data_IF_720365945474
#
_entry.id   IF_720365945474
#
_cell.length_a   1.000
_cell.length_b   1.000
_cell.length_c   1.000
_cell.angle_alpha   90.00
_cell.angle_beta   90.00
_cell.angle_gamma   90.00
#
_symmetry.space_group_name_H-M   'P 1'
#
loop_
_entity.id
_entity.type
_entity.pdbx_description
1 polymer ?
#
# COMPACT_ATOMS: atom_id res chain seq x y z
N UNK A 1 -10.51 -9.00 19.38
CA UNK A 1 -9.14 -9.05 18.94
C UNK A 1 -7.90 -8.28 18.75
N UNK A 2 -7.15 -8.62 19.51
CA UNK A 2 -6.03 -7.86 19.19
C UNK A 2 -5.04 -9.16 19.18
N UNK A 3 -3.97 -8.57 17.65
CA UNK A 3 -2.89 -9.31 17.18
C UNK A 3 -2.18 -8.46 16.01
N UNK A 4 -1.49 -7.48 16.23
CA UNK A 4 -0.72 -6.74 16.45
C UNK A 4 0.49 -6.39 17.67
N UNK A 5 1.05 -7.74 17.94
CA UNK A 5 2.12 -8.21 18.57
C UNK A 5 3.54 -7.49 18.07
N UNK A 6 4.17 -7.00 18.92
CA UNK A 6 6.01 -6.20 18.73
C UNK A 6 6.46 -6.74 17.64
N UNK A 7 6.99 -6.35 16.73
CA UNK A 7 7.16 -4.93 16.56
C UNK A 7 5.75 -3.71 16.05
N UNK A 8 5.59 -2.85 16.54
CA UNK A 8 4.83 -1.93 16.49
C UNK A 8 4.81 -1.46 14.55
N UNK A 9 3.69 -2.26 13.82
CA UNK A 9 3.50 -1.98 12.69
C UNK A 9 2.90 -0.09 12.61
N UNK A 10 3.45 0.47 12.27
CA UNK A 10 2.66 2.02 12.34
C UNK A 10 2.03 2.04 10.97
N UNK A 11 2.63 0.87 9.80
CA UNK A 11 2.17 1.48 8.22
C UNK A 11 1.48 0.45 7.36
N UNK A 12 0.44 -0.11 7.70
CA UNK A 12 -0.05 -1.56 6.74
C UNK A 12 0.31 -1.20 5.54
N UNK A 13 0.71 -1.96 4.40
CA UNK A 13 0.53 -1.37 2.87
C UNK A 13 -0.44 -2.40 2.68
N UNK A 14 -1.51 -2.42 2.06
CA UNK A 14 -2.04 -2.97 0.69
C UNK A 14 -2.06 -2.82 -0.16
N UNK A 15 -0.99 -3.73 -1.39
CA UNK A 15 -0.96 -3.65 -2.56
C UNK A 15 -1.73 -4.33 -3.41
N UNK A 16 -1.94 -3.38 -4.83
CA UNK A 16 -2.67 -4.53 -6.04
C UNK A 16 -2.30 -4.05 -7.24
N UNK A 17 -1.81 -4.87 -8.15
CA UNK A 17 -1.74 -4.96 -9.73
C UNK A 17 -2.94 -4.24 -10.05
N UNK A 18 -4.20 -3.71 -9.39
CA UNK A 18 -5.46 -3.23 -10.23
C UNK A 18 -5.69 -2.06 -9.44
N UNK A 19 -7.08 -1.80 -9.79
CA UNK A 19 -7.42 -0.55 -8.70
C UNK A 19 -8.60 -1.24 -7.62
N UNK A 20 -8.33 -0.01 -6.58
CA UNK A 20 -9.27 -0.42 -5.29
C UNK A 20 -10.73 -0.20 -5.80
N UNK A 21 -11.93 -0.29 -5.31
CA UNK A 21 -12.87 -0.17 -4.92
C UNK A 21 -13.34 1.29 -4.38
N UNK A 22 -14.10 2.21 -4.65
CA UNK A 22 -14.61 3.07 -3.72
C UNK A 22 -14.85 3.21 -2.49
N UNK A 23 -15.46 1.90 -1.99
CA UNK A 23 -15.40 1.46 -1.12
C UNK A 23 -13.90 0.96 -0.18
N UNK A 24 -13.28 0.45 -0.72
CA UNK A 24 -11.85 -0.36 -0.31
C UNK A 24 -11.53 1.26 0.05
N UNK A 25 -11.34 2.24 -0.71
CA UNK A 25 -10.70 3.65 -0.65
C UNK A 25 -11.59 4.61 0.76
N UNK A 26 -12.92 4.86 0.97
CA UNK A 26 -13.34 5.15 1.54
C UNK A 26 -13.11 4.48 2.85
N UNK A 27 -12.93 3.38 3.32
CA UNK A 27 -12.73 2.29 4.01
C UNK A 27 -11.17 2.78 4.96
N UNK A 28 -10.31 2.75 4.24
CA UNK A 28 -8.93 3.10 4.67
C UNK A 28 -8.55 4.20 5.10
N UNK A 29 -9.32 5.50 4.16
CA UNK A 29 -9.42 6.76 4.70
C UNK A 29 -10.20 6.95 6.22
N UNK A 30 -11.10 6.20 6.11
CA UNK A 30 -12.10 6.60 7.27
C UNK A 30 -11.19 5.83 8.19
N UNK A 31 -10.25 4.66 7.86
CA UNK A 31 -9.26 4.43 9.08
C UNK A 31 -8.18 5.02 9.84
N UNK A 32 -7.65 5.58 8.76
CA UNK A 32 -6.50 6.82 9.02
C UNK A 32 -7.39 8.04 9.62
N UNK A 33 -8.44 8.44 9.41
CA UNK A 33 -9.07 8.95 10.46
C UNK A 33 -9.03 9.09 12.00
N UNK A 34 -9.08 8.06 12.15
CA UNK A 34 -9.46 7.44 13.36
C UNK A 34 -8.14 7.82 14.48
N UNK A 35 -7.86 8.10 15.65
CA UNK A 35 -6.85 8.69 16.41
C UNK A 35 -5.85 7.46 16.86
N UNK A 36 -5.94 6.58 15.97
CA UNK A 36 -4.96 5.45 15.70
C UNK A 36 -3.77 6.08 15.35
N UNK A 37 -2.20 5.16 15.97
CA UNK A 37 -1.11 5.74 15.51
C UNK A 37 -0.77 4.98 13.91
N UNK A 38 -1.81 4.08 13.75
CA UNK A 38 -1.51 3.45 12.19
C UNK A 38 -2.20 4.27 10.83
N UNK A 39 -1.10 4.08 9.92
CA UNK A 39 -1.65 4.93 8.82
C UNK A 39 -1.91 3.65 7.82
N UNK A 40 -3.08 3.91 7.25
CA UNK A 40 -2.85 2.93 5.87
C UNK A 40 -2.54 3.14 4.47
N UNK A 41 -1.88 2.59 4.11
CA UNK A 41 -1.31 3.02 2.34
C UNK A 41 -1.94 1.82 1.47
N UNK A 42 -2.69 2.44 0.51
CA UNK A 42 -3.34 1.77 -0.49
C UNK A 42 -2.58 2.29 -1.94
N UNK A 43 -1.23 0.92 -2.40
CA UNK A 43 -0.74 0.77 -3.62
C UNK A 43 -1.11 0.06 -4.48
N UNK A 44 -2.54 1.08 -5.29
CA UNK A 44 -2.79 0.70 -7.01
C UNK A 44 -1.62 0.35 -7.46
N UNK A 45 -2.26 -0.18 -8.94
CA UNK A 45 -0.89 -0.34 -9.87
C UNK A 45 -0.33 0.86 -10.29
N UNK A 46 -0.72 2.10 -10.10
CA UNK A 46 -0.14 3.36 -10.85
C UNK A 46 1.08 3.43 -9.65
N UNK A 47 1.15 2.99 -8.13
CA UNK A 47 1.74 3.14 -7.63
C UNK A 47 3.13 2.33 -7.60
N UNK A 48 2.76 1.07 -8.42
CA UNK A 48 3.77 0.37 -8.71
C UNK A 48 4.53 0.48 -10.02
N UNK A 49 3.82 1.11 -11.06
CA UNK A 49 4.47 1.70 -12.27
C UNK A 49 5.69 2.89 -11.78
N UNK A 50 4.90 3.56 -10.62
CA UNK A 50 5.93 4.73 -10.27
C UNK A 50 6.96 4.45 -9.57
N UNK A 51 7.16 3.22 -8.91
CA UNK A 51 8.27 2.76 -8.04
C UNK A 51 9.08 1.63 -9.27
N UNK A 52 8.30 1.44 -10.48
CA UNK A 52 9.27 0.97 -11.05
C UNK A 52 9.75 2.23 -12.17
N UNK A 53 9.07 2.87 -12.50
CA UNK A 53 9.99 4.43 -13.46
C UNK A 53 11.39 4.54 -12.95
N UNK A 54 11.25 4.51 -11.29
CA UNK A 54 11.99 5.12 -10.72
C UNK A 54 13.49 4.12 -10.30
N UNK A 55 13.28 2.96 -11.37
CA UNK A 55 13.97 1.81 -10.94
C UNK A 55 14.24 0.91 -12.46
N UNK A 56 14.80 1.55 -13.34
CA UNK A 56 14.68 0.98 -14.10
C UNK A 56 15.65 -0.10 -14.31
N UNK A 57 16.69 -0.10 -13.56
CA UNK A 57 17.55 -1.03 -13.34
C UNK A 57 16.73 -2.56 -12.90
N UNK A 58 15.51 -2.14 -12.12
CA UNK A 58 14.54 -3.73 -11.92
C UNK A 58 14.01 -3.73 -12.82
N UNK A 59 13.64 -2.94 -13.76
CA UNK A 59 12.74 -3.65 -14.76
C UNK A 59 13.41 -4.42 -15.25
N UNK A 60 14.66 -4.22 -16.20
CA UNK A 60 15.85 -4.63 -16.81
C UNK A 60 16.08 -5.97 -16.24
N UNK A 61 16.51 -6.30 -14.63
CA UNK A 61 17.05 -7.33 -14.33
C UNK A 61 15.78 -8.68 -14.43
N UNK A 62 15.00 -7.72 -13.86
CA UNK A 62 14.17 -9.09 -13.82
C UNK A 62 12.87 -9.24 -14.67
N UNK A 63 12.96 -8.72 -15.92
CA UNK A 63 12.18 -8.52 -17.20
C UNK A 63 10.65 -8.10 -16.63
N UNK A 64 10.43 -7.25 -15.64
CA UNK A 64 9.36 -6.82 -15.66
C UNK A 64 8.83 -6.03 -16.70
N UNK A 65 7.37 -6.30 -17.22
CA UNK A 65 6.99 -5.59 -18.54
C UNK A 65 5.50 -6.02 -18.50
#
# INVERSE_FOLDING_TARGET
MRLWESPRVVVPIVATSGRFTADAITWAERHNESDQAIRMELWPESHTEQLLAQRPDLIAEFGLR
#
